data_IF_937642657582
#
_entry.id   IF_937642657582
#
_cell.length_a   1.000
_cell.length_b   1.000
_cell.length_c   1.000
_cell.angle_alpha   90.00
_cell.angle_beta   90.00
_cell.angle_gamma   90.00
#
_symmetry.space_group_name_H-M   'P 1'
#
loop_
_entity.id
_entity.type
_entity.pdbx_description
1 polymer ?
#
# COMPACT_ATOMS: atom_id res chain seq x y z
N UNK A 1 12.53 -3.73 4.12
CA UNK A 1 13.06 -3.73 3.58
C UNK A 1 12.50 -2.80 2.39
N UNK A 2 12.89 -2.38 0.98
CA UNK A 2 12.85 -0.63 0.19
C UNK A 2 12.67 -1.61 -1.41
N UNK A 3 12.45 -0.19 -1.52
CA UNK A 3 12.29 -0.40 -3.46
C UNK A 3 13.81 -0.21 -3.78
N UNK A 4 13.79 -0.09 -5.28
CA UNK A 4 14.74 0.82 -5.57
C UNK A 4 15.06 2.11 -5.40
N UNK A 5 13.87 2.75 -4.83
CA UNK A 5 14.31 3.89 -4.44
C UNK A 5 14.64 4.40 -3.34
N UNK A 6 14.32 3.48 -2.12
CA UNK A 6 14.30 3.62 -1.26
C UNK A 6 13.46 3.45 0.01
N UNK A 7 12.29 3.50 -0.90
CA UNK A 7 11.04 3.84 0.01
C UNK A 7 10.70 2.21 0.67
N UNK A 8 10.50 2.02 1.70
CA UNK A 8 9.51 1.42 3.10
C UNK A 8 8.57 0.42 2.07
N UNK A 9 8.27 -0.55 2.40
CA UNK A 9 6.75 -1.34 2.00
C UNK A 9 5.47 -0.54 2.45
N UNK A 10 4.34 -0.65 2.16
CA UNK A 10 3.22 -0.16 2.42
C UNK A 10 2.86 -1.56 3.42
N UNK A 11 2.33 -1.63 4.58
CA UNK A 11 1.58 -2.11 5.17
C UNK A 11 0.42 -2.13 5.68
N UNK A 12 0.15 -3.18 6.17
CA UNK A 12 -1.52 -3.28 6.96
C UNK A 12 -1.56 -2.21 7.86
N UNK A 13 -2.47 -1.29 7.86
CA UNK A 13 -3.03 -0.28 8.49
C UNK A 13 -1.95 1.40 8.54
N UNK A 14 -1.34 1.05 7.48
CA UNK A 14 -0.04 2.10 7.44
C UNK A 14 -1.26 3.34 6.53
N UNK A 15 -1.02 4.51 6.42
CA UNK A 15 -1.92 5.71 6.17
C UNK A 15 -1.38 6.22 4.63
N UNK A 16 -2.74 7.52 4.14
CA UNK A 16 -2.42 7.86 3.18
C UNK A 16 -2.40 9.46 3.57
N UNK A 17 -2.40 10.42 2.69
CA UNK A 17 -2.62 11.98 2.65
C UNK A 17 -3.80 12.26 2.45
N UNK A 18 -4.74 11.12 2.42
CA UNK A 18 -6.31 11.67 2.60
C UNK A 18 -6.53 11.10 3.69
N UNK A 19 -5.76 11.07 4.75
CA UNK A 19 -6.23 10.64 6.08
C UNK A 19 -7.24 8.83 5.92
N UNK A 20 -6.50 8.38 5.02
CA UNK A 20 -7.09 7.03 4.85
C UNK A 20 -6.67 5.78 5.06
N UNK A 21 -7.04 4.52 5.18
CA UNK A 21 -5.99 3.65 6.16
C UNK A 21 -5.99 2.55 5.16
N UNK A 22 -5.19 1.88 4.99
CA UNK A 22 -4.58 0.30 4.64
C UNK A 22 -5.33 -0.60 4.75
N UNK A 23 -6.58 -1.70 4.40
CA UNK A 23 -7.65 -1.93 5.49
C UNK A 23 -7.14 -3.64 4.42
N UNK A 24 -6.55 -3.81 3.42
CA UNK A 24 -6.32 -5.47 2.99
C UNK A 24 -4.66 -5.39 2.77
N UNK A 25 -3.89 -6.57 3.01
CA UNK A 25 -2.87 -6.94 2.82
C UNK A 25 -2.60 -8.31 2.56
N UNK A 26 -1.24 -8.61 1.50
CA UNK A 26 -0.94 -9.74 1.84
C UNK A 26 -0.88 -10.24 2.98
N UNK A 27 -1.38 -11.86 3.37
CA UNK A 27 -0.92 -12.43 4.62
C UNK A 27 -0.16 -13.38 4.43
N UNK A 28 0.37 -13.71 3.31
CA UNK A 28 1.68 -14.71 3.68
C UNK A 28 2.99 -13.70 2.90
N UNK A 29 3.22 -13.00 3.09
CA UNK A 29 3.84 -11.63 2.62
C UNK A 29 4.09 -10.43 4.30
N UNK A 30 4.73 -11.17 5.01
CA UNK A 30 5.00 -10.28 6.31
C UNK A 30 6.11 -9.35 6.33
N UNK A 31 6.28 -8.32 6.98
CA UNK A 31 7.30 -6.99 7.39
C UNK A 31 7.68 -6.81 8.52
N UNK A 32 8.38 -7.21 9.60
CA UNK A 32 8.35 -6.77 10.94
C UNK A 32 7.12 -7.16 11.16
N UNK A 33 6.63 -8.48 10.89
CA UNK A 33 5.25 -8.94 11.82
C UNK A 33 3.60 -8.44 11.11
N UNK A 34 3.82 -7.41 10.29
CA UNK A 34 2.70 -6.83 9.89
C UNK A 34 2.49 -7.49 8.41
N UNK A 35 1.45 -7.62 7.72
CA UNK A 35 1.12 -7.86 6.47
C UNK A 35 1.66 -6.98 5.30
N UNK A 36 2.03 -7.44 4.18
CA UNK A 36 2.37 -6.22 3.34
C UNK A 36 1.52 -5.82 2.36
N UNK A 37 0.77 -4.92 2.04
CA UNK A 37 -0.27 -4.28 0.85
C UNK A 37 0.71 -4.33 -0.73
N UNK A 38 -0.06 -4.81 -1.33
CA UNK A 38 0.07 -5.34 -2.97
C UNK A 38 -0.84 -4.43 -3.84
N UNK A 39 -0.96 -4.13 -5.24
CA UNK A 39 -1.41 -3.56 -5.80
C UNK A 39 -2.46 -4.26 -5.93
N UNK A 40 -3.75 -3.31 -6.05
CA UNK A 40 -5.54 -3.64 -6.14
C UNK A 40 -5.53 -3.75 -4.35
N UNK A 41 -5.38 -3.79 -3.86
CA UNK A 41 -5.54 -3.80 -1.99
C UNK A 41 -6.38 -2.55 -1.59
N UNK A 42 -7.14 -3.03 -0.86
CA UNK A 42 -7.81 -1.63 -0.69
C UNK A 42 -7.97 -0.54 0.25
N UNK A 43 -7.65 0.29 0.03
CA UNK A 43 -7.35 1.44 0.91
C UNK A 43 -8.90 2.26 1.37
N UNK A 44 -8.91 2.61 2.91
CA UNK A 44 -10.63 3.37 3.18
C UNK A 44 -10.09 4.79 3.06
N UNK A 45 -10.88 5.78 2.07
CA UNK A 45 -10.56 6.62 2.13
C UNK A 45 -11.86 7.49 2.57
N UNK A 46 -11.74 8.35 3.64
CA UNK A 46 -12.53 9.04 4.12
C UNK A 46 -12.97 10.32 3.49
N UNK A 47 -11.63 11.07 2.99
CA UNK A 47 -11.82 11.92 1.99
C UNK A 47 -12.77 11.63 0.60
N UNK A 48 -12.36 10.46 0.30
CA UNK A 48 -13.33 10.27 -0.69
C UNK A 48 -14.87 9.86 -0.65
N UNK A 49 -14.78 9.30 0.37
CA UNK A 49 -16.08 8.13 1.04
C UNK A 49 -16.06 6.67 0.62
N UNK A 50 -15.13 6.20 0.23
CA UNK A 50 -15.21 4.67 0.29
C UNK A 50 -14.02 3.74 -0.16
N UNK A 51 -13.57 2.77 -0.71
CA UNK A 51 -12.35 2.05 -0.81
C UNK A 51 -11.81 2.16 -2.29
N UNK A 52 -11.03 2.31 -2.08
CA UNK A 52 -10.26 2.33 -3.41
C UNK A 52 -8.70 1.29 -3.49
N UNK A 53 -8.46 1.16 -4.85
CA UNK A 53 -7.21 0.00 -4.80
C UNK A 53 -5.89 0.91 -4.89
N UNK A 54 -4.79 0.22 -4.14
CA UNK A 54 -3.54 0.82 -4.34
C UNK A 54 -3.36 0.62 -5.99
N UNK A 55 -2.51 1.39 -6.47
CA UNK A 55 -1.90 1.21 -7.76
C UNK A 55 -0.23 1.41 -7.01
N UNK A 56 0.32 -0.03 -7.46
CA UNK A 56 1.65 -0.39 -7.18
C UNK A 56 2.53 0.07 -8.18
N UNK A 57 3.38 0.97 -8.31
CA UNK A 57 4.24 1.37 -9.44
C UNK A 57 6.01 0.64 -9.18
N UNK A 58 5.87 0.06 -8.12
CA UNK A 58 7.72 -0.85 -7.68
C UNK A 58 7.25 -1.87 -8.78
N UNK A 59 9.14 -2.33 -8.67
CA UNK A 59 9.00 -3.58 -9.62
C UNK A 59 9.57 -4.47 -8.79
N UNK A 60 9.15 -4.97 -7.68
CA UNK A 60 8.85 -6.04 -6.80
C UNK A 60 7.63 -6.86 -6.91
N UNK A 61 7.61 -8.17 -7.09
CA UNK A 61 6.33 -8.66 -6.95
C UNK A 61 6.43 -9.64 -6.16
N UNK A 62 4.98 -10.11 -5.54
CA UNK A 62 4.48 -11.02 -4.56
C UNK A 62 3.41 -12.03 -5.35
N UNK A 63 3.43 -13.13 -5.68
CA UNK A 63 2.67 -13.64 -6.27
C UNK A 63 1.40 -13.44 -7.93
N UNK A 64 2.82 -12.47 -8.33
CA UNK A 64 2.30 -11.95 -9.89
C UNK A 64 1.92 -10.73 -9.36
N UNK A 65 1.39 -9.86 -8.22
CA UNK A 65 1.06 -8.38 -8.20
C UNK A 65 2.85 -7.93 -7.40
N UNK A 66 2.33 -6.50 -7.60
CA UNK A 66 3.44 -5.29 -7.35
C UNK A 66 3.36 -5.11 -5.85
N UNK A 67 4.54 -5.48 -4.97
CA UNK A 67 4.59 -4.98 -3.58
C UNK A 67 4.07 -3.20 -3.64
N UNK A 68 3.36 -2.38 -2.51
CA UNK A 68 3.16 -1.35 -3.12
C UNK A 68 4.11 -1.12 -1.72
N UNK A 69 4.83 0.54 -2.13
CA UNK A 69 6.09 1.25 -1.27
C UNK A 69 5.63 2.20 -1.28
N UNK A 70 5.97 3.31 -0.07
CA UNK A 70 5.74 4.30 0.11
C UNK A 70 6.24 5.60 -1.09
N UNK A 71 5.10 5.85 -1.18
CA UNK A 71 5.18 7.18 -2.40
C UNK A 71 3.91 6.82 -3.62
N UNK A 72 3.33 5.20 -3.50
CA UNK A 72 2.73 4.84 -4.49
C UNK A 72 1.31 5.31 -4.25
N UNK A 73 0.28 5.37 -5.16
CA UNK A 73 -1.04 6.23 -5.09
C UNK A 73 -2.20 5.14 -5.09
N UNK A 74 -3.07 5.62 -4.31
CA UNK A 74 -4.43 5.05 -4.44
C UNK A 74 -5.57 5.46 -5.85
N UNK A 75 -6.51 4.74 -6.01
CA UNK A 75 -7.37 4.99 -7.25
C UNK A 75 -8.01 6.28 -6.69
N UNK A 76 -8.31 6.88 -5.60
CA UNK A 76 -8.63 8.13 -5.83
C UNK A 76 -7.50 9.12 -5.33
N UNK A 77 -6.51 8.70 -5.83
CA UNK A 77 -5.43 9.84 -5.90
C UNK A 77 -4.19 10.69 -4.80
N UNK A 78 -4.74 9.73 -3.64
CA UNK A 78 -3.91 9.34 -2.07
C UNK A 78 -2.41 9.07 -2.31
N UNK A 79 -1.36 9.43 -1.62
CA UNK A 79 -0.16 8.71 -1.71
C UNK A 79 0.14 8.06 -0.10
N UNK A 80 0.53 6.85 -0.05
CA UNK A 80 0.45 5.89 0.85
C UNK A 80 1.67 6.28 1.10
N UNK A 81 2.03 6.36 2.95
CA UNK A 81 2.95 7.20 3.55
C UNK A 81 3.13 6.00 4.57
N UNK A 82 4.38 4.85 3.80
CA UNK A 82 4.77 3.93 5.12
C UNK A 82 5.32 4.23 6.79
N UNK A 83 4.87 3.89 7.46
CA UNK A 83 5.04 3.97 8.70
C UNK A 83 5.96 3.61 9.90
#
# INVERSE_FOLDING_TARGET
>A
MKNGNGQPMIRLADKTTHDGTVIEAATDLMHMGVPVALDGHGVECPRCGGVYPIIATGQRTHNGKRVSHGGDRTGCGAILIAS
#
